data_IF_202984768387
#
_entry.id   IF_202984768387
#
_cell.length_a   1.000
_cell.length_b   1.000
_cell.length_c   1.000
_cell.angle_alpha   90.00
_cell.angle_beta   90.00
_cell.angle_gamma   90.00
#
_symmetry.space_group_name_H-M   'P 1'
#
loop_
_entity.id
_entity.type
_entity.pdbx_description
1 polymer ?
#
# COMPACT_ATOMS: atom_id res chain seq x y z
N UNK A 1 -11.69 -14.06 50.47
CA UNK A 1 -13.30 -14.01 50.63
C UNK A 1 -13.47 -13.81 49.07
N UNK A 2 -14.30 -14.61 48.47
CA UNK A 2 -14.05 -15.00 46.74
C UNK A 2 -15.67 -14.35 46.28
N UNK A 3 -15.27 -13.53 45.00
CA UNK A 3 -15.91 -12.93 44.14
C UNK A 3 -15.29 -12.31 42.72
N UNK A 4 -14.90 -12.73 42.03
CA UNK A 4 -15.17 -13.71 41.26
C UNK A 4 -16.33 -13.01 40.01
N UNK A 5 -15.83 -12.45 38.88
CA UNK A 5 -16.70 -12.20 37.75
C UNK A 5 -15.74 -12.66 36.60
N UNK A 6 -16.31 -13.47 35.81
CA UNK A 6 -15.67 -13.85 34.35
C UNK A 6 -15.99 -13.33 33.60
N UNK A 7 -15.12 -13.74 32.59
CA UNK A 7 -15.00 -13.55 31.26
C UNK A 7 -15.73 -14.13 30.06
N UNK A 8 -16.93 -12.86 29.46
CA UNK A 8 -17.80 -13.71 28.78
C UNK A 8 -17.12 -14.33 27.39
N UNK A 9 -16.75 -15.09 27.08
CA UNK A 9 -16.33 -15.91 25.29
C UNK A 9 -17.35 -16.11 24.90
N UNK A 10 -17.81 -15.12 23.63
CA UNK A 10 -19.11 -15.43 22.84
C UNK A 10 -18.89 -16.80 21.87
N UNK A 11 -19.43 -17.65 22.80
CA UNK A 11 -19.74 -18.87 22.03
C UNK A 11 -20.18 -19.14 20.51
N UNK A 12 -19.52 -19.18 19.43
CA UNK A 12 -19.95 -19.69 18.35
C UNK A 12 -21.08 -20.79 18.36
N UNK A 13 -22.35 -20.45 17.92
CA UNK A 13 -23.67 -21.68 17.98
C UNK A 13 -23.45 -22.46 16.69
N UNK A 14 -22.62 -23.63 17.13
CA UNK A 14 -22.81 -24.73 16.00
C UNK A 14 -24.32 -25.13 15.91
N UNK A 15 -25.25 -25.19 14.82
CA UNK A 15 -26.60 -25.38 14.45
C UNK A 15 -26.04 -26.97 13.75
N UNK A 16 -26.37 -28.05 14.85
CA UNK A 16 -26.38 -29.39 14.30
C UNK A 16 -27.54 -29.92 14.02
N UNK A 17 -27.71 -29.36 12.12
CA UNK A 17 -28.98 -30.14 11.44
C UNK A 17 -28.94 -31.40 10.94
N UNK A 18 -28.70 -32.74 11.79
CA UNK A 18 -28.85 -33.96 11.04
C UNK A 18 -29.78 -34.54 10.00
N UNK A 19 -29.27 -34.79 8.76
CA UNK A 19 -30.38 -35.25 7.59
C UNK A 19 -29.87 -36.44 7.25
N UNK A 20 -29.96 -37.85 8.05
CA UNK A 20 -29.62 -38.82 7.55
C UNK A 20 -30.90 -39.19 6.32
N UNK A 21 -30.72 -39.32 5.01
CA UNK A 21 -31.59 -40.01 4.08
C UNK A 21 -31.26 -39.57 2.52
N UNK A 22 -30.35 -41.16 1.68
CA UNK A 22 -29.98 -41.66 0.62
C UNK A 22 -30.51 -40.21 -1.15
N UNK A 23 -29.53 -40.29 -1.41
CA UNK A 23 -29.43 -39.67 -2.85
C UNK A 23 -28.12 -38.81 -2.86
N UNK A 24 -27.47 -39.44 -3.63
CA UNK A 24 -26.32 -39.30 -4.31
C UNK A 24 -26.12 -37.80 -5.19
N UNK A 25 -26.55 -36.54 -4.70
CA UNK A 25 -26.99 -35.52 -5.95
C UNK A 25 -25.01 -35.40 -6.21
N UNK A 26 -25.05 -35.49 -7.14
CA UNK A 26 -23.64 -35.80 -7.98
C UNK A 26 -23.81 -34.11 -8.60
N UNK A 27 -22.92 -33.14 -7.66
CA UNK A 27 -22.82 -31.70 -7.92
C UNK A 27 -22.56 -32.45 -9.89
N UNK A 28 -23.37 -31.69 -10.38
CA UNK A 28 -22.48 -31.16 -11.92
C UNK A 28 -21.33 -30.32 -11.49
N UNK A 29 -20.35 -30.45 -12.14
CA UNK A 29 -18.85 -29.92 -13.05
C UNK A 29 -18.96 -29.14 -11.87
N UNK A 30 -17.90 -28.82 -11.02
CA UNK A 30 -16.81 -28.50 -10.59
C UNK A 30 -16.42 -28.97 -11.65
N UNK A 31 -15.87 -28.13 -13.40
CA UNK A 31 -15.30 -28.53 -14.10
C UNK A 31 -13.87 -27.29 -13.40
N UNK A 32 -13.03 -28.54 -13.51
CA UNK A 32 -11.69 -27.66 -13.03
C UNK A 32 -10.84 -26.95 -13.62
N UNK A 33 -11.19 -25.70 -13.53
CA UNK A 33 -10.32 -24.64 -14.46
C UNK A 33 -9.51 -25.14 -15.59
N UNK A 34 -9.82 -25.35 -16.58
CA UNK A 34 -8.31 -25.50 -17.75
C UNK A 34 -7.48 -24.85 -17.30
N UNK A 35 -6.26 -25.57 -16.92
CA UNK A 35 -4.78 -25.50 -16.76
C UNK A 35 -4.88 -24.80 -17.68
N UNK A 36 -4.11 -22.85 -17.92
CA UNK A 36 -3.84 -21.95 -18.48
C UNK A 36 -2.72 -21.98 -19.40
N UNK A 37 -2.24 -21.95 -20.55
CA UNK A 37 -1.11 -22.61 -21.27
C UNK A 37 -0.17 -21.56 -20.72
N UNK A 38 0.77 -22.22 -20.15
CA UNK A 38 2.24 -21.38 -19.73
C UNK A 38 3.57 -21.59 -20.72
N UNK A 39 3.74 -20.12 -20.81
CA UNK A 39 5.11 -19.92 -21.71
C UNK A 39 6.42 -19.28 -20.89
N UNK A 40 7.47 -19.41 -21.06
CA UNK A 40 8.29 -19.16 -20.64
C UNK A 40 9.07 -17.96 -21.12
N UNK A 41 9.46 -16.83 -20.54
CA UNK A 41 9.95 -15.83 -21.11
C UNK A 41 11.58 -15.97 -21.97
N UNK A 42 11.98 -16.82 -21.23
CA UNK A 42 13.22 -17.00 -21.93
C UNK A 42 12.55 -17.78 -23.84
N UNK A 43 11.70 -18.16 -23.77
CA UNK A 43 10.64 -18.80 -24.86
C UNK A 43 10.82 -17.92 -26.06
N UNK A 44 10.59 -16.48 -25.46
CA UNK A 44 10.16 -15.47 -26.06
C UNK A 44 10.83 -14.83 -26.72
N UNK A 45 12.39 -14.75 -26.25
CA UNK A 45 13.31 -14.39 -26.23
C UNK A 45 14.32 -14.01 -27.36
N UNK A 46 13.84 -12.59 -28.43
CA UNK A 46 14.71 -12.40 -29.55
C UNK A 46 16.21 -12.20 -29.49
N UNK A 47 17.13 -13.07 -29.90
CA UNK A 47 18.70 -12.90 -29.69
C UNK A 47 19.22 -11.78 -30.71
N UNK A 48 18.34 -11.12 -31.41
CA UNK A 48 19.01 -9.47 -32.49
C UNK A 48 18.50 -8.89 -31.64
N UNK A 49 17.54 -8.31 -31.11
CA UNK A 49 16.99 -7.07 -30.33
C UNK A 49 17.58 -7.08 -28.67
N UNK A 50 17.86 -8.29 -28.53
CA UNK A 50 18.23 -8.44 -27.08
C UNK A 50 16.82 -8.52 -25.93
N UNK A 51 15.89 -8.37 -26.48
CA UNK A 51 14.13 -8.27 -25.78
C UNK A 51 13.60 -9.38 -26.46
N UNK A 52 12.21 -9.32 -25.52
CA UNK A 52 11.17 -9.64 -25.95
C UNK A 52 9.72 -8.79 -26.67
N UNK A 53 9.66 -8.27 -27.73
CA UNK A 53 9.28 -7.24 -28.49
C UNK A 53 8.17 -7.48 -29.52
N UNK A 54 6.81 -6.78 -29.41
CA UNK A 54 5.69 -6.70 -29.94
C UNK A 54 5.28 -8.27 -30.13
N UNK A 55 5.11 -9.26 -29.34
CA UNK A 55 4.70 -10.49 -28.93
C UNK A 55 3.39 -9.77 -27.76
N UNK A 56 2.23 -11.19 -28.31
CA UNK A 56 0.93 -11.48 -27.56
C UNK A 56 0.95 -12.77 -27.13
N UNK A 57 1.28 -13.08 -25.61
CA UNK A 57 0.80 -14.64 -24.91
C UNK A 57 -0.23 -14.80 -24.68
N UNK A 58 -0.70 -16.01 -24.81
CA UNK A 58 -2.23 -16.80 -24.40
C UNK A 58 -1.90 -17.54 -23.22
N UNK A 59 -2.32 -17.09 -22.12
CA UNK A 59 -2.26 -17.91 -20.72
C UNK A 59 -1.12 -17.37 -20.09
N UNK A 60 -0.24 -17.94 -19.11
CA UNK A 60 0.52 -17.26 -18.02
C UNK A 60 1.90 -17.27 -18.76
N UNK A 61 2.36 -16.46 -18.42
CA UNK A 61 3.86 -16.06 -18.66
C UNK A 61 4.74 -16.36 -16.92
N UNK A 62 6.00 -17.23 -17.53
CA UNK A 62 6.92 -17.61 -16.32
C UNK A 62 7.97 -16.69 -16.26
N UNK A 63 8.64 -15.96 -15.31
CA UNK A 63 9.96 -15.37 -15.60
C UNK A 63 10.91 -16.49 -15.09
N UNK A 64 11.32 -17.48 -16.00
CA UNK A 64 12.91 -17.86 -15.92
C UNK A 64 13.91 -17.36 -16.15
N UNK A 65 14.50 -16.93 -16.32
CA UNK A 65 15.94 -15.28 -16.65
C UNK A 65 15.55 -14.66 -16.85
N UNK A 66 16.81 -13.67 -17.48
CA UNK A 66 16.37 -12.26 -17.78
C UNK A 66 15.25 -11.79 -18.44
N UNK A 67 14.02 -11.37 -18.38
CA UNK A 67 13.11 -11.10 -18.99
C UNK A 67 12.73 -9.31 -19.11
N UNK A 68 12.89 -8.73 -20.05
CA UNK A 68 12.58 -7.41 -21.01
C UNK A 68 11.97 -7.14 -21.95
N UNK A 69 10.32 -7.22 -21.57
CA UNK A 69 8.99 -7.01 -22.27
C UNK A 69 8.87 -6.13 -23.05
N UNK A 70 8.83 -5.15 -23.71
CA UNK A 70 8.36 -4.31 -24.76
C UNK A 70 7.15 -4.19 -26.17
N UNK A 71 6.04 -3.44 -25.34
CA UNK A 71 4.84 -3.27 -26.32
C UNK A 71 4.11 -4.67 -26.77
N UNK A 72 4.04 -5.27 -25.85
CA UNK A 72 3.36 -6.58 -25.95
C UNK A 72 2.22 -6.99 -25.04
N UNK A 73 1.63 -7.60 -25.03
CA UNK A 73 0.11 -8.59 -24.06
C UNK A 73 0.24 -9.85 -23.67
N UNK A 74 0.06 -9.67 -22.79
CA UNK A 74 -0.32 -11.52 -21.90
C UNK A 74 -1.94 -11.33 -21.36
N UNK A 75 -2.22 -12.29 -21.86
CA UNK A 75 -4.10 -12.75 -21.67
C UNK A 75 -3.88 -14.04 -20.55
N UNK A 76 -3.33 -13.52 -19.30
CA UNK A 76 -3.20 -14.54 -18.20
C UNK A 76 -2.25 -13.59 -17.40
N UNK A 77 -1.51 -14.31 -16.32
CA UNK A 77 -1.39 -14.08 -15.28
C UNK A 77 0.27 -13.68 -15.73
N UNK A 78 1.18 -12.90 -14.59
CA UNK A 78 2.71 -13.35 -14.74
C UNK A 78 2.87 -13.02 -13.74
N UNK A 79 4.36 -14.28 -13.55
CA UNK A 79 4.24 -14.88 -12.26
C UNK A 79 6.13 -14.48 -12.66
N UNK A 80 6.53 -13.78 -11.07
CA UNK A 80 7.52 -13.57 -11.10
C UNK A 80 8.48 -13.80 -9.81
N UNK A 81 9.38 -15.26 -9.80
CA UNK A 81 9.94 -15.94 -9.00
C UNK A 81 11.11 -15.28 -7.91
N UNK A 82 11.48 -15.83 -6.88
CA UNK A 82 12.42 -15.07 -6.25
C UNK A 82 13.43 -15.45 -7.37
N UNK A 83 14.73 -14.13 -6.69
CA UNK A 83 16.01 -13.93 -7.48
C UNK A 83 15.73 -13.84 -8.84
N UNK A 84 14.35 -14.13 -9.53
CA UNK A 84 14.33 -13.26 -10.66
C UNK A 84 13.79 -11.92 -10.58
N UNK A 85 14.18 -11.18 -12.49
CA UNK A 85 13.48 -9.66 -12.49
C UNK A 85 13.06 -10.00 -13.51
N UNK A 86 11.93 -9.20 -13.57
CA UNK A 86 10.98 -8.73 -15.46
C UNK A 86 11.16 -7.16 -15.29
N UNK A 87 11.14 -6.45 -15.98
CA UNK A 87 10.89 -5.08 -16.72
C UNK A 87 9.73 -5.34 -18.09
N UNK A 88 8.15 -5.01 -17.51
CA UNK A 88 7.92 -4.63 -18.47
C UNK A 88 7.33 -3.71 -19.10
N UNK A 89 7.72 -3.14 -20.45
CA UNK A 89 7.55 -1.78 -21.04
C UNK A 89 6.43 -1.58 -21.72
N UNK A 90 5.26 -0.56 -21.93
CA UNK A 90 4.35 -0.75 -22.17
C UNK A 90 3.67 -1.68 -22.81
N UNK A 91 3.39 -2.84 -21.50
CA UNK A 91 2.74 -4.37 -21.73
C UNK A 91 1.67 -4.33 -20.75
N UNK A 92 0.25 -4.79 -21.62
CA UNK A 92 -0.47 -4.77 -20.85
C UNK A 92 -0.70 -6.45 -20.33
N UNK A 93 -1.30 -6.41 -19.09
CA UNK A 93 -1.28 -8.03 -18.68
C UNK A 93 -3.03 -7.84 -18.13
N UNK A 94 -3.49 -8.50 -18.84
CA UNK A 94 -4.96 -8.71 -18.56
C UNK A 94 -5.15 -10.41 -17.56
N UNK A 95 -4.81 -10.20 -16.50
CA UNK A 95 -4.84 -11.16 -15.35
C UNK A 95 -3.92 -10.43 -14.29
N UNK A 96 -3.14 -11.43 -13.18
CA UNK A 96 -2.64 -10.92 -11.83
C UNK A 96 -1.03 -10.59 -11.95
N UNK A 97 -0.54 -10.07 -11.34
CA UNK A 97 1.11 -10.23 -11.61
C UNK A 97 1.63 -10.80 -9.95
N UNK A 98 2.14 -12.00 -9.99
CA UNK A 98 2.40 -12.57 -8.92
C UNK A 98 4.24 -12.06 -8.48
N UNK A 99 4.49 -11.51 -7.99
CA UNK A 99 6.26 -11.44 -7.61
C UNK A 99 6.72 -11.49 -6.11
N UNK A 100 7.44 -12.81 -6.35
CA UNK A 100 8.47 -12.96 -5.11
C UNK A 100 9.93 -12.53 -5.55
N UNK A 101 10.11 -12.38 -6.65
CA UNK A 101 11.32 -11.21 -7.08
C UNK A 101 11.12 -10.13 -7.07
N UNK A 102 11.55 -9.69 -8.60
CA UNK A 102 11.55 -8.28 -8.80
C UNK A 102 10.91 -7.54 -10.57
N UNK A 103 9.89 -6.93 -9.91
CA UNK A 103 8.90 -6.44 -10.71
C UNK A 103 9.26 -5.17 -11.55
N UNK A 104 9.70 -4.24 -12.58
CA UNK A 104 9.35 -3.33 -13.42
C UNK A 104 8.15 -2.72 -13.89
N UNK A 105 7.25 -1.80 -14.11
CA UNK A 105 5.93 -2.12 -14.91
C UNK A 105 5.97 -0.60 -15.04
N UNK A 106 6.67 -0.21 -15.92
CA UNK A 106 6.95 1.07 -17.36
C UNK A 106 6.27 0.97 -17.98
N UNK A 107 4.97 2.34 -18.17
CA UNK A 107 4.15 2.70 -19.07
C UNK A 107 2.91 1.11 -19.11
N UNK A 108 2.77 0.42 -18.23
CA UNK A 108 2.44 -0.91 -18.51
C UNK A 108 0.74 -0.78 -17.64
N UNK A 109 0.14 -1.59 -18.17
CA UNK A 109 -1.74 -1.58 -17.41
C UNK A 109 -1.49 -3.06 -17.23
N UNK A 110 -1.70 -3.34 -15.60
CA UNK A 110 -2.48 -4.89 -15.04
C UNK A 110 -3.53 -4.87 -14.74
N UNK A 111 -4.51 -5.35 -15.59
CA UNK A 111 -5.86 -5.54 -15.30
C UNK A 111 -6.49 -6.38 -14.19
N UNK A 112 -5.54 -7.11 -13.41
CA UNK A 112 -5.70 -8.32 -11.77
C UNK A 112 -4.76 -7.20 -11.16
N UNK A 113 -4.60 -7.50 -9.90
CA UNK A 113 -3.96 -7.70 -8.93
C UNK A 113 -2.64 -7.49 -8.94
N UNK A 114 -1.19 -6.93 -8.25
CA UNK A 114 -0.23 -7.25 -8.23
C UNK A 114 -0.15 -8.17 -6.97
N UNK A 115 0.21 -9.19 -6.90
CA UNK A 115 0.56 -9.90 -5.66
C UNK A 115 2.13 -10.12 -4.98
N UNK A 116 2.47 -9.42 -3.80
CA UNK A 116 3.39 -9.55 -3.56
C UNK A 116 4.40 -10.60 -2.69
N UNK A 117 4.76 -11.46 -2.74
CA UNK A 117 5.40 -12.98 -2.01
C UNK A 117 6.30 -12.86 -1.49
N UNK A 118 7.43 -11.59 -0.87
CA UNK A 118 8.31 -11.52 -0.41
C UNK A 118 8.86 -10.75 0.73
N UNK A 119 8.77 -10.21 1.61
CA UNK A 119 9.10 -9.64 2.52
C UNK A 119 10.84 -8.90 2.32
N UNK A 120 11.58 -10.18 2.45
CA UNK A 120 12.89 -9.86 1.88
C UNK A 120 13.66 -9.59 0.83
N UNK A 121 12.85 -9.90 -0.07
CA UNK A 121 13.30 -10.18 -1.93
C UNK A 121 12.01 -9.40 -2.85
N UNK A 122 11.01 -9.36 -2.62
CA UNK A 122 9.62 -9.19 -3.41
C UNK A 122 9.82 -7.29 -3.47
N UNK A 123 10.02 -7.17 -5.10
CA UNK A 123 10.32 -5.68 -5.16
C UNK A 123 8.92 -4.94 -6.42
N UNK A 124 8.40 -4.60 -5.96
CA UNK A 124 7.87 -3.75 -7.37
C UNK A 124 7.85 -2.41 -7.82
N UNK A 125 8.19 -1.92 -8.76
CA UNK A 125 8.27 -0.62 -9.31
C UNK A 125 7.01 -0.20 -10.18
N UNK A 126 6.55 1.03 -10.30
CA UNK A 126 5.22 1.32 -11.20
C UNK A 126 5.79 2.60 -11.89
N UNK A 127 5.78 2.84 -12.91
CA UNK A 127 6.15 4.39 -13.64
C UNK A 127 5.05 4.29 -14.66
N UNK A 128 4.39 5.54 -14.55
CA UNK A 128 3.55 5.82 -15.23
C UNK A 128 2.70 5.29 -15.86
N UNK A 129 2.25 3.95 -15.42
CA UNK A 129 1.24 2.72 -15.83
C UNK A 129 0.23 2.69 -14.74
N UNK A 130 -0.27 1.90 -15.11
CA UNK A 130 -1.81 1.66 -14.10
C UNK A 130 -2.41 0.53 -13.70
N UNK A 131 -2.10 -0.20 -12.47
CA UNK A 131 -2.22 -0.90 -12.10
C UNK A 131 -3.92 -1.13 -10.83
N UNK A 132 -4.07 -2.28 -10.70
CA UNK A 132 -5.83 -1.83 -10.06
C UNK A 132 -5.66 -2.35 -8.84
N UNK A 133 -5.18 -3.20 -8.26
CA UNK A 133 -4.85 -3.66 -6.98
C UNK A 133 -3.35 -3.79 -6.74
N UNK A 134 -2.72 -3.12 -5.20
CA UNK A 134 -1.24 -4.33 -5.02
C UNK A 134 -1.63 -4.50 -2.98
N UNK A 135 -0.99 -5.74 -3.03
CA UNK A 135 -1.23 -6.76 -1.83
C UNK A 135 -0.05 -7.40 -1.43
N UNK A 136 0.29 -6.98 -0.35
CA UNK A 136 1.05 -8.48 0.20
C UNK A 136 2.50 -8.16 1.01
N UNK A 137 3.34 -9.01 0.48
CA UNK A 137 4.65 -8.87 1.29
C UNK A 137 5.95 -8.37 0.57
N UNK A 138 6.50 -7.11 0.81
CA UNK A 138 7.80 -6.39 0.31
C UNK A 138 8.56 -6.53 0.90
N UNK A 139 9.70 -6.74 -0.15
CA UNK A 139 11.00 -5.63 0.37
C UNK A 139 10.67 -4.25 0.28
N UNK A 140 10.65 -3.56 -0.51
CA UNK A 140 10.43 -2.17 -1.13
C UNK A 140 9.18 -2.00 -2.18
N UNK A 141 8.28 -1.02 -2.46
CA UNK A 141 7.29 -0.21 -3.21
C UNK A 141 7.61 0.74 -3.70
N UNK A 142 7.81 0.91 -5.10
CA UNK A 142 7.33 2.17 -5.81
C UNK A 142 6.99 2.59 -6.89
N UNK A 143 6.20 3.77 -6.62
CA UNK A 143 5.24 4.25 -7.35
C UNK A 143 6.00 5.41 -7.78
N UNK A 144 5.88 6.09 -9.24
CA UNK A 144 6.71 6.86 -9.78
C UNK A 144 6.03 7.56 -10.95
N UNK A 145 6.58 8.87 -11.24
CA UNK A 145 6.62 9.05 -12.39
C UNK A 145 4.83 9.42 -13.24
N UNK A 146 3.81 9.56 -12.35
CA UNK A 146 2.12 9.46 -12.96
C UNK A 146 1.73 8.30 -12.94
N UNK A 147 2.50 7.43 -12.56
CA UNK A 147 1.43 6.35 -11.76
C UNK A 147 0.75 6.01 -11.09
N UNK A 148 -0.60 5.49 -11.47
CA UNK A 148 -1.77 4.71 -10.98
C UNK A 148 -2.07 4.19 -10.42
N UNK A 149 -2.92 3.86 -9.35
CA UNK A 149 -3.31 2.54 -8.40
C UNK A 149 -5.16 3.30 -8.80
N UNK A 150 -5.84 2.10 -9.25
CA UNK A 150 -7.24 2.49 -9.05
C UNK A 150 -8.17 1.37 -8.26
N UNK A 151 -7.55 1.01 -7.52
CA UNK A 151 -8.04 0.45 -6.37
C UNK A 151 -7.15 0.11 -5.30
N UNK A 152 -7.13 -0.81 -4.57
CA UNK A 152 -6.27 -0.97 -3.16
C UNK A 152 -4.97 -0.65 -3.14
N UNK A 153 -4.60 0.11 -2.02
CA UNK A 153 -2.94 -0.33 -1.75
C UNK A 153 -2.79 -1.31 0.01
N UNK A 154 -2.71 -2.61 0.18
CA UNK A 154 -2.83 -2.92 1.13
C UNK A 154 -0.73 -3.57 1.40
N UNK A 155 0.14 -3.24 1.62
CA UNK A 155 1.58 -3.79 1.53
C UNK A 155 1.83 -3.57 2.95
N UNK A 156 2.72 -4.75 3.38
CA UNK A 156 3.57 -4.66 4.26
C UNK A 156 5.21 -4.66 3.93
N UNK A 157 6.06 -3.46 3.90
CA UNK A 157 7.38 -3.59 3.64
C UNK A 157 7.83 -3.91 4.85
N UNK A 158 9.12 -4.02 4.60
CA UNK A 158 10.01 -4.33 5.44
C UNK A 158 11.34 -3.07 5.07
N UNK A 159 11.75 -2.67 4.12
CA UNK A 159 12.33 -1.35 3.51
C UNK A 159 11.93 0.08 3.49
N UNK A 160 10.56 -0.46 2.67
CA UNK A 160 10.21 0.96 1.75
C UNK A 160 8.48 1.12 0.98
N UNK A 161 8.30 1.95 1.07
CA UNK A 161 7.11 2.45 0.24
C UNK A 161 7.64 3.87 -0.18
N UNK A 162 7.84 4.11 -1.46
CA UNK A 162 8.15 5.29 -2.01
C UNK A 162 7.54 5.82 -3.08
N UNK A 163 6.16 6.46 -3.15
CA UNK A 163 5.10 6.80 -3.51
C UNK A 163 4.88 8.42 -3.87
N UNK A 164 5.96 8.26 -5.16
CA UNK A 164 5.92 9.15 -6.00
C UNK A 164 5.21 10.33 -7.07
N UNK A 165 4.98 11.19 -6.63
CA UNK A 165 4.19 11.99 -8.47
C UNK A 165 3.18 10.98 -9.09
N UNK A 166 2.78 9.77 -7.85
CA UNK A 166 1.84 8.97 -8.67
C UNK A 166 0.05 9.67 -7.73
N UNK A 167 -0.40 8.66 -8.27
CA UNK A 167 -2.27 8.96 -8.20
C UNK A 167 -2.99 7.10 -7.49
N UNK A 168 -3.47 7.77 -6.58
CA UNK A 168 -4.06 6.34 -5.44
C UNK A 168 -5.95 6.36 -5.36
N UNK A 169 -6.39 5.82 -6.32
CA UNK A 169 -7.96 6.59 -6.25
C UNK A 169 -8.66 5.78 -5.23
N UNK A 170 -8.02 4.18 -4.81
CA UNK A 170 -8.79 3.38 -3.68
C UNK A 170 -7.96 3.95 -2.77
N UNK A 171 -8.06 3.46 -1.15
CA UNK A 171 -7.12 3.62 0.29
C UNK A 171 -5.85 2.94 -0.19
N UNK A 172 -5.22 3.60 0.98
CA UNK A 172 -3.29 3.08 0.75
C UNK A 172 -3.59 2.69 1.98
N UNK A 173 -2.92 1.21 2.65
CA UNK A 173 -2.28 0.91 4.22
C UNK A 173 -0.99 0.40 3.79
N UNK A 174 0.08 1.51 3.87
CA UNK A 174 1.77 0.88 4.09
C UNK A 174 1.80 0.38 5.89
N UNK A 175 2.48 -0.71 5.47
CA UNK A 175 2.70 -1.03 6.63
C UNK A 175 4.11 -1.77 6.94
N UNK A 176 4.97 -1.24 8.38
CA UNK A 176 6.20 -1.30 8.55
C UNK A 176 7.19 -0.30 7.70
N UNK A 177 8.65 -0.46 7.41
CA UNK A 177 9.29 0.05 6.77
C UNK A 177 9.03 1.62 6.65
N UNK A 178 10.09 1.89 5.66
CA UNK A 178 9.83 3.85 5.10
C UNK A 178 8.78 4.04 4.67
N UNK A 179 8.03 5.04 5.53
CA UNK A 179 6.90 5.57 4.02
C UNK A 179 7.30 6.98 4.06
N UNK A 180 7.61 6.93 2.12
CA UNK A 180 8.15 8.06 1.78
C UNK A 180 7.20 8.60 0.53
N UNK A 181 6.01 9.75 1.00
CA UNK A 181 5.27 10.07 0.20
C UNK A 181 5.58 11.58 -0.59
N UNK A 182 5.70 11.80 -2.19
CA UNK A 182 5.91 13.07 -2.32
C UNK A 182 5.11 13.37 -3.84
N UNK A 183 4.42 14.34 -4.06
CA UNK A 183 4.01 15.03 -5.04
C UNK A 183 2.37 14.03 -5.71
N UNK A 184 1.97 13.50 -4.63
CA UNK A 184 1.14 12.66 -5.23
C UNK A 184 -0.36 12.92 -4.69
N UNK A 185 -1.30 12.06 -5.29
CA UNK A 185 -3.02 12.10 -4.59
C UNK A 185 -3.30 11.22 -4.03
N UNK A 186 -3.91 11.29 -2.95
CA UNK A 186 -4.39 9.91 -1.84
C UNK A 186 -6.04 10.39 -1.92
N UNK A 187 -6.40 9.22 -1.70
CA UNK A 187 -8.41 8.93 -1.43
C UNK A 187 -8.16 8.74 -0.21
N UNK A 188 -7.45 7.68 0.93
CA UNK A 188 -7.71 7.62 1.77
C UNK A 188 -5.75 7.19 2.59
N UNK A 189 -4.64 7.15 3.39
CA UNK A 189 -3.84 7.02 4.08
C UNK A 189 -3.81 6.51 5.44
N UNK A 190 -3.09 5.61 5.51
CA UNK A 190 -3.24 4.70 6.62
C UNK A 190 -1.66 3.94 6.67
N UNK A 191 -0.42 4.98 7.72
CA UNK A 191 0.70 4.40 7.60
C UNK A 191 0.55 3.44 9.19
N UNK A 192 0.98 2.59 9.34
CA UNK A 192 1.49 1.72 10.60
C UNK A 192 2.58 1.10 10.34
N UNK A 193 2.97 1.30 11.65
CA UNK A 193 4.33 0.82 12.46
C UNK A 193 5.60 0.82 11.07
N UNK A 194 5.50 2.00 10.63
CA UNK A 194 6.25 2.65 9.69
C UNK A 194 7.84 3.15 10.38
N UNK A 195 9.18 2.82 10.13
CA UNK A 195 10.17 3.65 10.73
C UNK A 195 10.37 4.93 10.99
N UNK A 196 10.27 5.41 9.61
CA UNK A 196 9.73 6.50 9.62
C UNK A 196 8.84 7.21 8.33
N UNK A 197 7.95 8.12 8.76
CA UNK A 197 6.65 8.51 7.54
C UNK A 197 6.77 9.92 7.58
N UNK A 198 7.52 10.27 5.93
CA UNK A 198 7.23 11.68 5.33
C UNK A 198 6.30 11.87 4.23
N UNK A 199 5.75 12.62 4.36
CA UNK A 199 4.65 13.12 4.13
C UNK A 199 4.79 14.31 3.04
N UNK A 200 4.79 14.69 2.11
CA UNK A 200 5.08 16.00 1.10
C UNK A 200 4.86 16.14 -0.15
N UNK A 201 4.56 17.71 -0.41
CA UNK A 201 3.83 17.78 -1.44
C UNK A 201 2.97 17.16 -2.06
N UNK A 202 1.79 17.06 -0.87
CA UNK A 202 1.18 15.75 -1.11
C UNK A 202 -0.63 15.89 -0.84
N UNK A 203 -1.38 15.59 -1.32
CA UNK A 203 -2.93 15.95 -1.12
C UNK A 203 -3.61 14.54 -0.89
N UNK A 204 -4.05 14.48 0.24
CA UNK A 204 -4.80 13.72 0.79
C UNK A 204 -6.47 13.89 0.33
N UNK A 205 -7.27 13.41 -0.22
CA UNK A 205 -8.69 13.97 -0.36
C UNK A 205 -9.73 13.41 0.87
N UNK A 206 -9.60 12.38 1.48
CA UNK A 206 -9.88 11.71 2.73
C UNK A 206 -8.78 12.07 3.64
N UNK A 207 -8.97 10.77 4.84
CA UNK A 207 -8.00 10.80 5.73
C UNK A 207 -6.83 10.46 6.12
N UNK A 208 -5.81 11.47 6.53
CA UNK A 208 -4.46 10.78 6.63
C UNK A 208 -4.12 9.95 8.11
N UNK A 209 -3.79 8.76 8.63
CA UNK A 209 -3.73 8.17 9.59
C UNK A 209 -1.93 7.89 9.68
N UNK A 210 -1.35 8.34 10.94
CA UNK A 210 -0.25 7.97 11.15
C UNK A 210 -0.51 6.93 12.74
N UNK A 211 -0.23 5.51 12.84
CA UNK A 211 0.27 4.92 14.08
C UNK A 211 1.33 3.64 14.20
N UNK A 212 1.69 3.75 15.50
CA UNK A 212 2.30 2.94 16.26
C UNK A 212 3.76 3.14 15.14
N UNK A 213 4.47 4.50 15.03
CA UNK A 213 5.91 4.61 14.46
C UNK A 213 6.93 3.87 15.32
N UNK A 214 8.05 3.47 14.30
CA UNK A 214 9.11 3.02 15.31
C UNK A 214 10.23 3.83 15.45
N UNK A 215 10.06 5.05 14.66
CA UNK A 215 11.22 6.42 14.79
C UNK A 215 10.14 7.45 14.66
N UNK A 216 10.04 8.03 13.30
CA UNK A 216 9.54 9.51 13.48
C UNK A 216 8.53 9.81 12.29
N UNK A 217 7.91 10.79 12.67
CA UNK A 217 7.18 11.53 10.83
C UNK A 217 7.33 12.85 10.87
N UNK A 218 7.01 13.23 9.53
CA UNK A 218 7.53 14.59 8.80
C UNK A 218 6.03 14.41 7.93
N UNK A 219 5.30 15.75 8.06
CA UNK A 219 4.07 16.11 7.67
C UNK A 219 4.06 17.24 7.12
N UNK A 220 4.38 17.51 6.27
CA UNK A 220 4.40 18.93 5.24
C UNK A 220 6.09 19.52 5.58
N UNK A 221 6.92 18.14 5.92
CA UNK A 221 8.51 18.46 6.39
C UNK A 221 9.11 18.05 5.45
N UNK A 222 10.56 18.77 4.55
CA UNK A 222 11.44 17.81 3.63
C UNK A 222 13.03 18.35 4.71
N UNK A 223 13.43 17.38 5.64
CA UNK A 223 14.46 17.77 6.28
C UNK A 223 13.76 18.93 7.32
N UNK A 224 14.40 20.03 7.22
CA UNK A 224 13.99 21.47 7.70
C UNK A 224 12.86 22.55 6.80
N UNK A 225 12.87 21.92 5.34
CA UNK A 225 12.02 23.03 4.53
C UNK A 225 10.45 22.45 4.49
N UNK A 226 9.69 23.73 4.15
CA UNK A 226 8.52 23.41 4.55
C UNK A 226 7.91 22.89 3.14
N UNK A 227 6.65 21.72 2.64
CA UNK A 227 6.98 21.11 1.36
C UNK A 227 5.25 21.15 1.27
N UNK A 228 4.72 21.60 1.72
CA UNK A 228 2.88 21.51 1.78
C UNK A 228 2.39 20.14 1.76
N UNK A 229 1.32 20.07 2.52
CA UNK A 229 0.47 19.04 2.61
C UNK A 229 -0.91 19.43 2.58
N UNK A 230 -2.03 18.90 1.83
CA UNK A 230 -3.12 19.31 1.89
C UNK A 230 -4.60 17.81 2.28
N UNK A 231 -4.93 18.05 3.36
CA UNK A 231 -5.98 17.21 3.79
C UNK A 231 -7.82 17.06 4.10
N UNK A 232 -8.18 16.36 2.90
CA UNK A 232 -9.34 17.08 2.80
C UNK A 232 -10.26 16.41 3.61
N UNK A 233 -9.78 15.31 4.45
CA UNK A 233 -10.57 14.51 5.90
C UNK A 233 -9.54 15.48 6.91
N UNK A 234 -9.62 14.56 7.72
CA UNK A 234 -8.79 14.79 9.45
C UNK A 234 -7.45 13.81 9.18
N UNK A 235 -6.73 14.83 9.88
CA UNK A 235 -5.36 14.29 10.16
C UNK A 235 -5.23 13.08 11.89
N UNK A 236 -5.26 12.32 11.78
CA UNK A 236 -5.01 11.28 13.07
C UNK A 236 -3.95 10.80 13.15
N UNK A 237 -3.46 10.94 14.64
CA UNK A 237 -1.84 10.69 14.90
C UNK A 237 -2.31 10.06 15.91
N UNK A 238 -2.10 8.18 16.12
CA UNK A 238 -2.41 8.04 17.25
C UNK A 238 -1.16 7.15 17.53
N UNK A 239 -1.01 6.54 19.20
CA UNK A 239 -0.41 5.50 19.46
C UNK A 239 1.18 5.71 18.87
N UNK A 240 1.81 6.82 18.61
CA UNK A 240 3.06 6.71 18.56
C UNK A 240 3.95 7.48 19.68
N UNK A 241 5.08 6.33 19.59
CA UNK A 241 6.11 6.50 20.79
C UNK A 241 6.66 7.21 20.17
N UNK A 242 7.07 7.94 18.88
CA UNK A 242 7.91 9.16 18.60
C UNK A 242 7.24 10.21 18.16
N UNK A 243 8.58 11.33 17.85
CA UNK A 243 8.24 12.17 17.50
C UNK A 243 7.53 11.98 16.37
N UNK A 244 6.50 13.84 16.20
CA UNK A 244 5.78 13.68 14.74
C UNK A 244 5.68 15.43 14.46
N UNK A 245 6.75 15.83 13.38
CA UNK A 245 6.82 17.01 13.16
C UNK A 245 5.91 17.26 12.01
N UNK A 246 5.16 18.73 12.08
CA UNK A 246 4.63 18.85 11.51
C UNK A 246 5.03 20.30 10.77
N UNK A 247 5.09 20.22 9.50
CA UNK A 247 5.54 21.40 8.59
C UNK A 247 4.04 22.62 8.16
N UNK A 248 4.27 22.70 6.58
CA UNK A 248 3.10 22.97 6.09
C UNK A 248 1.88 22.38 5.47
N UNK A 249 0.78 22.25 6.83
CA UNK A 249 0.02 21.05 6.27
C UNK A 249 -1.56 21.70 6.75
N UNK A 250 -2.49 21.74 5.66
CA UNK A 250 -3.67 22.19 5.34
C UNK A 250 -4.67 21.23 6.13
N UNK A 251 -5.64 21.39 6.70
CA UNK A 251 -6.43 20.24 7.17
C UNK A 251 -8.04 20.75 7.49
N UNK A 252 -8.98 20.18 6.43
CA UNK A 252 -9.90 20.71 6.34
C UNK A 252 -11.04 20.25 7.36
N UNK A 253 -10.60 19.33 8.09
CA UNK A 253 -11.85 18.53 9.23
C UNK A 253 -10.93 18.93 10.76
N UNK A 254 -10.89 17.66 11.08
CA UNK A 254 -9.66 17.03 12.57
C UNK A 254 -8.44 17.02 12.59
N UNK A 255 -7.53 17.66 13.33
CA UNK A 255 -6.73 16.92 13.80
C UNK A 255 -6.67 16.37 15.07
N UNK A 256 -6.31 15.27 15.17
CA UNK A 256 -7.09 13.80 16.27
C UNK A 256 -5.67 13.59 16.99
N UNK A 257 -5.22 13.76 18.10
CA UNK A 257 -3.93 13.03 18.44
C UNK A 257 -4.02 12.49 20.21
N UNK A 258 -4.38 10.98 19.43
CA UNK A 258 -4.29 10.08 20.73
C UNK A 258 -2.94 9.42 21.08
N UNK A 259 -2.51 9.56 22.13
CA UNK A 259 -1.65 8.45 23.03
C UNK A 259 -0.01 8.64 22.51
N UNK A 260 0.19 9.78 21.78
CA UNK A 260 1.66 9.93 21.11
C UNK A 260 2.60 10.22 22.37
N UNK A 261 3.39 9.67 22.49
CA UNK A 261 4.18 9.94 23.94
C UNK A 261 5.88 9.99 23.20
N UNK A 262 6.12 10.49 21.94
CA UNK A 262 8.08 10.98 21.61
C UNK A 262 8.09 11.85 22.22
N UNK A 263 9.83 12.38 22.08
CA UNK A 263 10.19 12.83 22.76
C UNK A 263 9.67 14.54 22.77
N UNK A 264 9.37 14.88 21.24
CA UNK A 264 9.03 16.09 21.02
C UNK A 264 6.98 15.97 20.94
N UNK A 265 6.57 14.84 21.17
CA UNK A 265 4.98 14.68 21.26
C UNK A 265 4.72 15.12 19.47
N UNK A 266 3.96 16.19 18.95
CA UNK A 266 3.79 16.75 18.00
C UNK A 266 4.03 17.77 17.99
N UNK A 267 4.83 18.24 16.84
CA UNK A 267 5.54 19.83 16.83
C UNK A 267 4.90 20.61 15.75
N UNK A 268 4.73 21.88 15.70
CA UNK A 268 4.89 22.62 14.34
C UNK A 268 2.91 22.96 14.36
N UNK A 269 2.36 23.69 13.54
CA UNK A 269 1.48 24.52 13.54
C UNK A 269 1.28 24.47 12.27
N UNK A 270 0.06 23.51 11.94
CA UNK A 270 -0.65 23.38 11.00
C UNK A 270 -1.57 24.81 10.58
N UNK A 271 -1.76 25.26 9.45
CA UNK A 271 -2.66 25.98 8.81
C UNK A 271 -3.78 25.08 8.71
N UNK A 272 -5.38 26.17 9.22
CA UNK A 272 -6.81 25.53 9.24
C UNK A 272 -7.72 26.53 8.39
N UNK A 273 -8.47 25.40 7.66
CA UNK A 273 -9.33 26.23 6.70
C UNK A 273 -10.90 26.65 7.89
N UNK A 274 -11.69 27.46 7.19
CA UNK A 274 -12.27 28.29 8.10
C UNK A 274 -13.19 27.14 8.57
N UNK A 275 -13.65 27.08 9.51
CA UNK A 275 -14.83 26.06 10.53
C UNK A 275 -14.14 24.98 11.34
N UNK A 276 -12.80 24.80 10.58
CA UNK A 276 -11.73 23.64 11.45
C UNK A 276 -11.59 23.09 12.76
N UNK A 277 -12.02 22.14 13.17
CA UNK A 277 -11.83 21.94 14.70
C UNK A 277 -10.74 20.96 15.18
N UNK A 278 -10.04 21.51 16.20
CA UNK A 278 -8.89 20.88 16.82
C UNK A 278 -9.64 19.93 17.92
N UNK A 279 -9.77 18.67 17.43
CA UNK A 279 -10.23 18.10 18.72
C UNK A 279 -9.81 17.14 19.43
N UNK A 280 -9.11 17.59 20.36
CA UNK A 280 -7.77 16.91 21.65
C UNK A 280 -8.75 15.99 22.28
N UNK A 281 -9.04 14.53 22.36
CA UNK A 281 -9.73 13.62 22.91
C UNK A 281 -8.93 13.65 24.63
N UNK A 282 -9.65 13.70 25.89
CA UNK A 282 -9.79 13.33 26.19
C UNK A 282 -7.71 13.21 27.33
N UNK A 283 -7.46 14.32 27.77
CA UNK A 283 -6.46 14.86 28.55
C UNK A 283 -6.00 13.57 30.08
N UNK A 284 -5.39 12.90 30.33
CA UNK A 284 -4.36 12.92 30.89
C UNK A 284 -3.01 13.51 30.81
N UNK A 285 -3.09 14.33 32.47
CA UNK A 285 -2.20 15.45 31.85
C UNK A 285 -0.68 15.31 31.61
N UNK A 286 -0.25 15.48 30.04
CA UNK A 286 0.80 15.02 29.81
C UNK A 286 0.93 15.32 28.10
N UNK A 287 0.07 14.93 26.72
CA UNK A 287 0.33 14.24 25.72
C UNK A 287 -0.35 15.45 24.75
N UNK A 288 -0.29 16.67 24.64
CA UNK A 288 -0.49 17.31 23.59
C UNK A 288 -0.15 18.84 23.35
N UNK A 289 1.72 19.00 23.76
CA UNK A 289 1.63 20.02 23.71
C UNK A 289 1.81 21.23 22.95
N UNK A 290 1.45 22.35 22.67
CA UNK A 290 1.00 23.90 21.92
C UNK A 290 1.95 24.59 22.60
N UNK A 291 2.92 24.63 22.03
CA UNK A 291 3.32 26.36 22.50
C UNK A 291 3.14 27.25 21.39
N UNK A 292 2.35 27.96 22.16
CA UNK A 292 1.96 29.03 21.54
C UNK A 292 3.12 30.34 21.05
N UNK A 293 3.91 30.55 20.15
CA UNK A 293 4.81 31.28 20.10
C UNK A 293 4.00 32.37 19.05
N UNK A 294 3.25 33.43 19.97
CA UNK A 294 2.64 35.12 19.39
C UNK A 294 3.74 35.13 18.43
N UNK A 295 3.60 35.83 17.09
CA UNK A 295 4.03 37.05 16.77
C UNK A 295 3.24 37.79 16.82
#
# INVERSE_FOLDING_TARGET
>A
MNSGVQWGVRAISAAVLGILGVGTLAVPGATAAAEQPTTLCTDLWNQREGIVANVEVVGDLIVDGSCYMLRSSVTGDVVVPDGLGVVLSEVVVDGDVRVSGRAALELSIVGGAVELDGAGTASLRVEGGTVRDVGGLAREVTFAWGARLTGTYDVTASEMHRLQGSTFVGPVTARGGRLLTHGSTFADVTAVGSRDAIVCRTTVTGDLTVTALADYARIGLEGRERCGVTIGGSLVLRDNPHSVDLGEVAIARDLVCVRNSGPRVVSGTPAFTEGSRVTVGRVTYGDCWYEWVWI
#
